data_IF_516199604647
#
_entry.id   IF_516199604647
#
_cell.length_a   1.000
_cell.length_b   1.000
_cell.length_c   1.000
_cell.angle_alpha   90.00
_cell.angle_beta   90.00
_cell.angle_gamma   90.00
#
_symmetry.space_group_name_H-M   'P 1'
#
loop_
_entity.id
_entity.type
_entity.pdbx_description
1 polymer ?
#
# COMPACT_ATOMS: atom_id res chain seq x y z
N UNK A 1 16.06 -17.41 -21.01
CA UNK A 1 16.26 -16.24 -21.26
C UNK A 1 15.34 -15.83 -22.33
N UNK A 2 14.09 -15.81 -21.63
CA UNK A 2 13.01 -14.76 -21.68
C UNK A 2 12.54 -13.13 -21.93
N UNK A 3 13.17 -12.40 -23.33
CA UNK A 3 12.93 -11.27 -23.81
C UNK A 3 11.60 -10.67 -24.28
N UNK A 4 11.06 -9.96 -23.51
CA UNK A 4 9.56 -9.26 -24.05
C UNK A 4 9.83 -8.50 -24.82
N UNK A 5 9.39 -9.40 -26.32
CA UNK A 5 9.63 -8.56 -27.34
C UNK A 5 8.17 -7.36 -27.27
N UNK A 6 9.07 -6.08 -27.25
CA UNK A 6 7.56 -4.79 -27.94
C UNK A 6 7.02 -4.78 -28.96
N UNK A 7 6.34 -5.39 -29.42
CA UNK A 7 5.76 -5.05 -30.61
C UNK A 7 5.09 -3.81 -30.94
N UNK A 8 5.69 -2.95 -31.76
CA UNK A 8 5.63 -1.61 -32.55
C UNK A 8 4.38 -1.57 -33.57
N UNK A 9 3.35 -1.42 -33.88
CA UNK A 9 2.22 -1.39 -34.92
C UNK A 9 2.02 -0.12 -35.62
N UNK A 10 2.24 0.31 -36.94
CA UNK A 10 2.27 1.91 -37.42
C UNK A 10 0.59 1.80 -37.58
N UNK A 11 0.32 3.21 -37.90
CA UNK A 11 -0.71 4.25 -38.50
C UNK A 11 -1.50 2.93 -39.15
N UNK A 12 -2.65 3.48 -39.09
CA UNK A 12 -3.73 3.85 -40.60
C UNK A 12 -4.76 5.33 -40.42
N UNK A 13 -4.29 6.16 -40.84
CA UNK A 13 -5.14 7.07 -41.28
C UNK A 13 -6.29 7.37 -41.71
N UNK A 14 -7.15 8.27 -41.47
CA UNK A 14 -8.67 8.07 -41.33
C UNK A 14 -9.24 9.71 -41.17
N UNK A 15 -8.95 10.77 -41.79
CA UNK A 15 -9.71 11.65 -42.32
C UNK A 15 -11.09 11.74 -41.69
N UNK A 16 -11.86 12.72 -41.35
CA UNK A 16 -13.20 13.82 -41.22
C UNK A 16 -13.38 14.58 -40.75
N UNK A 17 -13.87 15.88 -41.17
CA UNK A 17 -13.92 17.24 -40.76
C UNK A 17 -14.48 17.80 -39.53
N UNK A 18 -14.85 18.79 -39.61
CA UNK A 18 -15.74 19.79 -39.09
C UNK A 18 -16.51 19.47 -37.83
N UNK A 19 -16.50 20.68 -36.62
CA UNK A 19 -16.79 21.48 -37.04
C UNK A 19 -17.23 22.78 -35.96
N UNK A 20 -16.91 23.97 -35.83
CA UNK A 20 -16.91 25.06 -34.80
C UNK A 20 -18.30 25.19 -34.98
N UNK A 21 -18.41 25.53 -33.11
CA UNK A 21 -19.52 26.43 -32.38
C UNK A 21 -19.49 26.95 -31.44
N UNK A 22 -18.92 28.53 -31.37
CA UNK A 22 -19.14 29.47 -30.16
C UNK A 22 -20.46 30.10 -29.94
N UNK A 23 -20.38 30.53 -28.34
CA UNK A 23 -21.50 31.39 -27.48
C UNK A 23 -22.18 30.59 -26.74
N UNK A 24 -22.82 31.25 -25.46
CA UNK A 24 -22.76 32.38 -24.83
C UNK A 24 -22.51 32.03 -23.52
N UNK A 25 -21.56 33.11 -22.53
CA UNK A 25 -21.65 33.29 -20.95
C UNK A 25 -23.32 33.43 -20.79
N UNK A 26 -23.23 33.26 -19.16
CA UNK A 26 -24.42 33.92 -18.63
C UNK A 26 -23.79 33.75 -17.17
N UNK A 27 -23.30 34.76 -16.01
CA UNK A 27 -22.31 34.80 -14.58
C UNK A 27 -23.02 34.19 -13.55
N UNK A 28 -22.45 33.50 -13.44
CA UNK A 28 -22.81 32.64 -11.87
C UNK A 28 -21.82 32.79 -10.85
N UNK A 29 -21.89 34.04 -10.26
CA UNK A 29 -21.19 33.66 -8.50
C UNK A 29 -21.38 32.82 -7.56
N UNK A 30 -20.29 32.19 -7.78
CA UNK A 30 -20.44 30.99 -6.60
C UNK A 30 -20.45 31.35 -5.25
N UNK A 31 -20.58 30.54 -4.34
CA UNK A 31 -20.87 30.95 -2.64
C UNK A 31 -20.10 31.67 -2.24
N UNK A 32 -18.72 30.72 -2.56
CA UNK A 32 -16.81 31.27 -1.92
C UNK A 32 -16.81 32.94 -2.19
N UNK A 33 -17.63 33.75 -3.43
CA UNK A 33 -17.03 35.05 -3.03
C UNK A 33 -17.95 35.80 -2.29
N UNK A 34 -18.87 34.90 -2.14
CA UNK A 34 -19.51 35.78 -1.10
C UNK A 34 -18.97 35.94 0.62
N UNK A 35 -18.31 34.63 0.89
CA UNK A 35 -17.76 34.38 1.96
C UNK A 35 -16.31 35.23 2.27
N UNK A 36 -15.64 35.55 1.19
CA UNK A 36 -14.08 36.19 1.24
C UNK A 36 -14.88 38.13 0.67
N UNK A 37 -15.85 38.23 0.45
CA UNK A 37 -16.28 39.85 0.89
C UNK A 37 -16.60 39.69 1.67
N UNK A 38 -17.73 38.84 3.02
CA UNK A 38 -17.48 39.28 4.09
C UNK A 38 -16.49 39.24 5.31
N UNK A 39 -15.79 38.41 5.23
CA UNK A 39 -14.07 38.43 5.88
C UNK A 39 -13.06 39.66 5.76
N UNK A 40 -13.88 40.46 4.49
CA UNK A 40 -13.08 42.01 4.34
C UNK A 40 -13.84 42.88 5.23
N UNK A 41 -15.02 42.79 5.19
CA UNK A 41 -15.66 43.83 5.80
C UNK A 41 -15.54 43.71 7.17
N UNK A 42 -15.37 42.47 8.11
CA UNK A 42 -14.88 42.45 9.83
C UNK A 42 -13.23 43.07 9.63
N UNK A 43 -12.26 42.93 9.04
CA UNK A 43 -10.91 43.32 9.02
C UNK A 43 -11.32 45.14 8.59
N UNK A 44 -12.07 45.62 7.99
CA UNK A 44 -12.36 46.81 7.75
C UNK A 44 -12.57 47.88 9.34
N UNK A 45 -13.46 46.72 9.93
CA UNK A 45 -14.35 47.30 10.78
C UNK A 45 -13.78 47.41 12.39
N UNK A 46 -12.71 46.66 12.65
CA UNK A 46 -12.11 45.94 13.65
C UNK A 46 -10.78 47.86 13.70
N UNK A 47 -10.67 48.44 12.06
CA UNK A 47 -9.67 48.70 12.01
C UNK A 47 -9.61 50.27 11.99
N UNK A 48 -11.21 50.95 12.71
CA UNK A 48 -11.59 51.95 12.79
C UNK A 48 -12.00 52.39 13.80
N UNK A 49 -11.69 51.42 15.27
CA UNK A 49 -12.31 51.55 16.56
C UNK A 49 -11.09 52.23 17.11
N UNK A 50 -10.16 52.04 17.21
CA UNK A 50 -8.56 52.36 17.57
C UNK A 50 -7.99 53.77 17.30
N UNK A 51 -8.16 54.80 16.33
CA UNK A 51 -8.09 55.82 16.64
C UNK A 51 -9.18 57.46 17.00
N UNK A 52 -9.03 57.53 17.45
CA UNK A 52 -9.62 58.39 17.91
C UNK A 52 -9.32 59.55 19.07
N UNK A 53 -8.75 61.19 18.90
CA UNK A 53 -7.77 62.08 19.17
C UNK A 53 -8.90 62.74 20.42
N UNK A 54 -9.00 62.86 21.92
CA UNK A 54 -8.25 64.30 22.46
C UNK A 54 -9.23 65.11 23.10
N UNK A 55 -9.40 65.74 24.29
CA UNK A 55 -7.41 66.38 24.56
C UNK A 55 -7.63 66.95 26.06
N UNK A 56 -6.63 67.12 27.06
CA UNK A 56 -7.02 67.45 28.16
C UNK A 56 -5.45 67.88 29.36
N UNK A 57 -5.35 69.15 29.58
CA UNK A 57 -3.90 68.92 30.38
C UNK A 57 -3.79 68.58 31.65
N UNK A 58 -2.24 68.47 32.49
CA UNK A 58 -1.46 68.58 33.39
C UNK A 58 0.12 68.09 33.47
N UNK A 59 0.67 68.98 33.88
CA UNK A 59 2.19 68.85 33.57
C UNK A 59 3.02 68.06 35.14
N UNK A 60 3.68 67.01 34.82
CA UNK A 60 4.48 66.59 35.43
C UNK A 60 5.90 65.92 34.88
N UNK A 61 7.02 66.48 35.29
CA UNK A 61 8.15 66.05 35.22
C UNK A 61 8.81 65.04 34.23
N UNK A 62 9.86 65.41 33.99
CA UNK A 62 10.74 64.23 33.03
C UNK A 62 11.64 63.35 33.95
N UNK A 63 11.69 62.21 34.00
CA UNK A 63 12.75 61.42 34.41
C UNK A 63 13.20 60.43 32.70
N UNK A 64 14.17 61.12 32.65
CA UNK A 64 15.00 59.88 31.27
C UNK A 64 15.28 58.55 31.67
N UNK A 65 14.76 57.33 31.70
CA UNK A 65 14.88 56.30 31.71
C UNK A 65 14.93 55.48 30.22
N UNK A 66 16.16 55.80 29.52
CA UNK A 66 16.31 54.70 27.98
C UNK A 66 16.58 53.31 28.71
N UNK A 67 15.68 52.82 28.93
CA UNK A 67 15.61 51.59 29.47
C UNK A 67 15.93 51.23 27.45
N UNK A 68 16.73 50.74 27.27
CA UNK A 68 17.52 50.33 25.77
C UNK A 68 16.78 48.64 25.56
N UNK A 69 15.93 48.88 24.79
CA UNK A 69 15.27 47.46 24.82
C UNK A 69 16.06 46.50 23.84
N UNK A 70 17.28 45.70 24.45
CA UNK A 70 17.99 44.57 24.03
C UNK A 70 17.13 44.07 23.17
N UNK A 71 17.44 43.94 21.52
CA UNK A 71 17.51 42.98 20.69
C UNK A 71 17.46 41.15 20.85
N UNK A 72 16.39 41.20 21.56
CA UNK A 72 16.99 39.81 21.54
C UNK A 72 17.38 38.84 20.53
N UNK A 73 19.02 39.18 20.48
CA UNK A 73 19.92 38.48 18.99
C UNK A 73 19.53 37.27 19.19
N UNK A 74 18.76 36.60 17.68
CA UNK A 74 18.71 35.26 17.81
C UNK A 74 19.94 34.83 16.36
N UNK A 75 20.68 33.38 16.96
CA UNK A 75 20.23 32.27 18.03
C UNK A 75 20.93 32.72 19.40
N UNK A 76 20.11 32.61 20.23
CA UNK A 76 20.72 32.99 21.69
C UNK A 76 22.55 32.04 21.63
N UNK A 77 23.41 32.74 22.53
CA UNK A 77 24.35 32.07 22.57
C UNK A 77 24.25 30.86 23.88
N UNK A 78 22.98 30.76 24.38
CA UNK A 78 23.00 29.91 25.12
C UNK A 78 22.13 28.54 24.51
N UNK A 79 21.82 27.05 24.84
CA UNK A 79 21.28 26.38 24.42
C UNK A 79 20.08 26.46 25.10
N UNK A 80 18.90 26.60 24.06
CA UNK A 80 17.71 26.65 24.54
C UNK A 80 17.02 25.02 25.78
N UNK A 81 18.00 24.39 25.74
CA UNK A 81 17.97 23.34 26.85
C UNK A 81 17.64 23.81 28.06
N UNK A 82 19.11 24.97 28.40
CA UNK A 82 19.44 25.47 29.84
C UNK A 82 18.38 26.10 30.41
N UNK A 83 17.31 26.74 29.66
CA UNK A 83 16.52 27.80 30.32
C UNK A 83 15.61 26.43 31.01
N UNK A 84 15.40 26.60 32.76
CA UNK A 84 14.52 26.07 33.61
C UNK A 84 13.48 26.33 33.41
N UNK A 85 13.12 27.56 32.88
CA UNK A 85 11.24 27.59 32.59
C UNK A 85 11.09 27.05 31.50
N UNK A 86 9.84 26.20 31.78
CA UNK A 86 9.03 26.00 30.56
C UNK A 86 8.28 26.36 29.89
N UNK A 87 8.09 27.85 30.29
CA UNK A 87 7.33 28.93 29.03
C UNK A 87 8.37 29.32 28.37
N UNK A 88 9.28 30.37 28.78
CA UNK A 88 10.24 30.92 28.06
C UNK A 88 10.96 29.77 27.11
N UNK A 89 11.40 28.50 27.88
CA UNK A 89 11.95 27.47 27.12
C UNK A 89 11.20 27.29 26.12
N UNK A 90 9.95 27.04 25.91
CA UNK A 90 8.64 27.08 24.67
C UNK A 90 8.74 27.79 23.63
N UNK A 91 8.89 28.71 24.17
CA UNK A 91 8.46 30.14 23.05
C UNK A 91 9.78 30.50 22.54
N UNK A 92 11.11 29.58 23.17
CA UNK A 92 12.57 30.31 22.68
C UNK A 92 12.69 29.37 21.40
N UNK A 93 12.47 28.06 21.87
CA UNK A 93 12.29 26.76 21.02
C UNK A 93 11.27 27.18 19.61
N UNK A 94 10.39 27.78 19.55
CA UNK A 94 9.53 27.83 18.88
C UNK A 94 9.78 29.16 17.68
N UNK A 95 10.60 30.30 18.31
CA UNK A 95 10.99 31.39 17.63
C UNK A 95 12.45 30.66 16.78
N UNK A 96 13.53 29.56 17.27
CA UNK A 96 14.37 28.92 16.58
C UNK A 96 14.12 27.90 15.42
N UNK A 97 12.64 27.63 15.83
CA UNK A 97 12.50 26.66 14.62
C UNK A 97 11.79 27.64 13.36
N UNK A 98 10.84 28.58 13.53
CA UNK A 98 10.72 29.21 12.44
C UNK A 98 11.69 30.54 11.98
N UNK A 99 13.03 30.29 12.40
CA UNK A 99 14.10 30.91 11.48
C UNK A 99 14.71 29.90 11.10
N UNK A 100 14.76 28.59 11.69
CA UNK A 100 15.55 27.31 11.13
C UNK A 100 14.76 27.19 9.26
N UNK A 101 13.40 27.10 9.96
CA UNK A 101 12.53 26.83 8.89
C UNK A 101 12.52 28.11 7.66
N UNK A 102 12.51 29.45 7.74
CA UNK A 102 12.79 30.79 7.10
C UNK A 102 14.47 30.23 6.31
N UNK A 103 15.39 29.95 6.85
CA UNK A 103 17.08 29.62 6.63
C UNK A 103 16.57 28.53 5.51
N UNK A 104 15.92 27.38 5.68
CA UNK A 104 15.86 26.18 5.51
C UNK A 104 15.60 26.65 3.90
N UNK A 105 13.76 27.55 3.70
CA UNK A 105 13.44 27.85 2.84
C UNK A 105 14.84 28.57 1.75
N UNK A 106 15.08 29.70 2.47
CA UNK A 106 16.27 30.40 1.89
C UNK A 106 17.23 29.94 1.07
N UNK A 107 17.87 29.12 1.83
CA UNK A 107 18.85 27.77 0.74
C UNK A 107 18.46 27.36 0.11
N UNK A 108 16.86 26.74 0.15
CA UNK A 108 16.56 25.37 -0.50
C UNK A 108 16.37 26.83 -2.07
N UNK A 109 15.70 27.58 -1.68
CA UNK A 109 15.55 28.99 -3.06
C UNK A 109 17.04 29.17 -4.00
N UNK A 110 18.14 30.00 -3.22
CA UNK A 110 19.08 29.51 -3.30
C UNK A 110 19.98 28.45 -4.83
N UNK A 111 19.84 27.23 -3.61
CA UNK A 111 19.98 26.00 -4.24
C UNK A 111 19.52 25.85 -5.39
N UNK A 112 17.91 25.98 -6.19
CA UNK A 112 17.05 26.18 -6.93
C UNK A 112 17.82 26.70 -8.12
N UNK A 113 17.99 28.46 -7.98
CA UNK A 113 18.37 28.88 -9.06
C UNK A 113 19.81 28.62 -9.45
N UNK A 114 20.51 28.49 -8.55
CA UNK A 114 21.93 27.23 -8.95
C UNK A 114 21.84 26.66 -10.10
N UNK A 115 21.11 25.42 -9.36
CA UNK A 115 20.73 24.44 -10.55
C UNK A 115 20.09 24.59 -11.33
N UNK A 116 19.44 25.87 -11.85
CA UNK A 116 18.55 26.21 -12.88
C UNK A 116 19.74 27.12 -13.87
N UNK A 117 20.93 27.68 -13.23
CA UNK A 117 21.66 28.16 -13.93
C UNK A 117 22.87 26.95 -14.58
N UNK A 118 23.50 26.11 -13.62
CA UNK A 118 24.39 24.94 -14.03
C UNK A 118 23.56 24.04 -14.72
N UNK A 119 22.18 24.14 -15.17
CA UNK A 119 21.73 23.15 -16.42
C UNK A 119 22.00 21.85 -16.07
N UNK A 120 22.41 21.18 -17.10
CA UNK A 120 23.12 19.40 -16.92
C UNK A 120 24.33 19.44 -16.50
N UNK A 121 24.76 20.19 -15.92
CA UNK A 121 26.04 20.29 -14.91
C UNK A 121 25.81 19.80 -13.54
N UNK A 122 24.57 20.39 -13.17
CA UNK A 122 23.80 20.29 -12.12
C UNK A 122 23.90 19.39 -10.93
N UNK A 123 24.30 19.13 -9.77
CA UNK A 123 24.62 18.36 -8.70
C UNK A 123 23.70 17.72 -8.63
N UNK A 124 23.70 16.35 -9.17
CA UNK A 124 22.26 15.27 -8.85
C UNK A 124 21.40 15.63 -7.52
N UNK A 125 19.80 15.54 -7.49
CA UNK A 125 19.13 15.49 -6.28
C UNK A 125 19.33 14.99 -5.22
N UNK A 126 19.42 15.37 -4.08
CA UNK A 126 19.82 13.80 -3.03
C UNK A 126 18.63 13.26 -2.36
N UNK A 127 19.12 11.96 -3.03
CA UNK A 127 17.85 11.01 -2.71
C UNK A 127 17.46 10.47 -1.55
N UNK A 128 16.21 10.61 -1.16
CA UNK A 128 15.65 10.41 0.17
C UNK A 128 15.90 9.26 0.72
N UNK A 129 16.36 9.27 2.42
CA UNK A 129 16.44 7.95 3.15
C UNK A 129 15.07 7.58 3.35
N UNK A 130 14.60 6.98 2.42
CA UNK A 130 13.39 6.51 2.46
C UNK A 130 13.53 4.83 3.19
N UNK A 131 12.46 4.23 3.74
CA UNK A 131 12.82 2.64 4.65
C UNK A 131 13.01 1.50 3.62
N UNK A 132 12.87 1.89 2.14
CA UNK A 132 12.97 1.53 1.19
C UNK A 132 14.20 1.35 0.81
N UNK A 133 14.63 2.45 0.39
CA UNK A 133 16.15 2.77 0.32
C UNK A 133 17.37 2.34 1.24
N UNK A 134 16.50 2.61 2.37
CA UNK A 134 17.20 1.72 3.73
C UNK A 134 17.43 0.10 4.12
N UNK A 135 17.16 -0.26 3.13
CA UNK A 135 16.40 -2.08 3.34
C UNK A 135 17.71 -2.71 3.72
N UNK A 136 17.51 -3.37 4.96
CA UNK A 136 19.44 -4.18 5.23
C UNK A 136 19.10 -5.12 4.03
N UNK A 137 20.29 -5.28 3.40
CA UNK A 137 20.29 -6.59 2.18
C UNK A 137 20.32 -7.53 3.24
N UNK A 138 19.35 -8.61 2.16
CA UNK A 138 19.43 -10.28 3.27
C UNK A 138 19.90 -10.51 1.99
N UNK A 139 20.63 -11.81 2.63
CA UNK A 139 21.65 -12.83 1.73
C UNK A 139 20.67 -13.35 0.84
N UNK A 140 19.89 -14.10 1.63
CA UNK A 140 18.57 -14.54 1.05
C UNK A 140 17.85 -13.80 -0.62
N UNK A 141 18.35 -12.74 -0.66
CA UNK A 141 17.71 -12.45 -2.15
C UNK A 141 18.06 -12.99 -2.98
N UNK A 142 17.04 -13.64 -4.11
CA UNK A 142 17.55 -14.25 -5.48
C UNK A 142 17.71 -13.27 -6.55
N UNK A 143 18.57 -13.56 -7.15
CA UNK A 143 19.27 -13.11 -8.52
C UNK A 143 18.33 -13.98 -9.35
N UNK A 144 17.66 -13.05 -10.15
CA UNK A 144 17.06 -13.88 -11.28
C UNK A 144 17.84 -14.97 -12.07
N UNK A 145 18.95 -14.78 -12.33
CA UNK A 145 19.99 -15.66 -13.63
C UNK A 145 20.68 -16.41 -12.67
N UNK A 146 20.22 -16.55 -11.34
CA UNK A 146 20.77 -17.89 -10.44
C UNK A 146 20.28 -19.22 -10.95
N UNK A 147 21.56 -20.11 -11.38
CA UNK A 147 21.29 -21.48 -11.80
C UNK A 147 20.62 -22.60 -10.49
N UNK A 148 21.40 -22.34 -9.39
CA UNK A 148 20.72 -23.16 -8.13
C UNK A 148 19.23 -22.75 -8.06
N UNK A 149 18.33 -21.63 -8.05
CA UNK A 149 17.31 -21.09 -7.75
C UNK A 149 16.34 -21.75 -8.58
N UNK A 150 16.86 -21.85 -9.93
CA UNK A 150 16.05 -22.21 -11.33
C UNK A 150 15.41 -23.71 -11.10
N UNK A 151 16.39 -24.63 -10.49
CA UNK A 151 16.77 -25.87 -10.24
C UNK A 151 15.95 -26.67 -9.36
N UNK A 152 15.93 -25.36 -8.18
CA UNK A 152 15.16 -25.69 -7.02
C UNK A 152 13.76 -25.35 -7.61
N UNK A 153 13.51 -24.53 -8.51
CA UNK A 153 12.00 -24.42 -8.53
C UNK A 153 11.36 -24.87 -10.02
N UNK A 154 12.26 -25.85 -10.50
CA UNK A 154 11.84 -26.78 -11.48
C UNK A 154 11.39 -28.40 -10.90
N UNK A 155 12.26 -28.75 -9.53
CA UNK A 155 11.62 -29.82 -8.58
C UNK A 155 10.98 -29.60 -7.51
N UNK A 156 10.63 -28.39 -7.19
CA UNK A 156 9.51 -28.08 -5.98
C UNK A 156 8.53 -28.91 -6.30
N UNK A 157 7.47 -29.02 -5.25
CA UNK A 157 5.99 -29.44 -5.21
C UNK A 157 4.81 -28.75 -5.88
N UNK A 158 5.04 -27.81 -6.39
CA UNK A 158 4.49 -26.84 -7.83
C UNK A 158 4.92 -26.69 -8.99
N UNK A 159 6.04 -27.83 -9.20
CA UNK A 159 6.49 -27.95 -10.77
C UNK A 159 5.59 -28.94 -11.59
N UNK A 160 4.54 -29.45 -11.14
CA UNK A 160 3.79 -30.49 -11.76
C UNK A 160 2.56 -28.75 -12.42
N UNK A 161 2.50 -27.92 -11.59
CA UNK A 161 1.74 -27.41 -11.76
C UNK A 161 2.06 -26.34 -12.86
N UNK A 162 3.48 -25.73 -12.50
CA UNK A 162 4.46 -24.84 -13.68
C UNK A 162 4.29 -25.40 -14.61
N UNK A 163 4.59 -26.70 -14.89
CA UNK A 163 5.11 -27.37 -16.16
C UNK A 163 3.58 -27.90 -17.11
N UNK A 164 2.32 -27.16 -16.12
CA UNK A 164 0.86 -27.16 -17.01
C UNK A 164 0.43 -28.69 -16.98
N UNK A 165 0.62 -29.57 -16.34
CA UNK A 165 0.60 -30.85 -16.10
C UNK A 165 -1.20 -31.08 -15.38
N UNK A 166 -1.07 -30.41 -14.47
CA UNK A 166 -2.77 -30.15 -13.57
C UNK A 166 -3.00 -29.21 -13.38
N UNK A 167 -4.14 -28.67 -13.92
CA UNK A 167 -5.53 -27.82 -13.39
C UNK A 167 -5.46 -27.51 -12.01
N UNK A 168 -5.74 -26.10 -11.46
CA UNK A 168 -5.47 -26.17 -10.11
C UNK A 168 -7.34 -25.79 -9.99
N UNK A 169 -7.30 -26.81 -8.82
CA UNK A 169 -8.57 -27.42 -8.15
C UNK A 169 -8.98 -26.68 -6.92
N UNK A 170 -9.86 -25.61 -5.71
CA UNK A 170 -9.16 -25.32 -4.76
C UNK A 170 -10.93 -25.53 -4.24
N UNK A 171 -10.08 -25.88 -2.95
CA UNK A 171 -11.39 -25.99 -1.80
C UNK A 171 -11.32 -24.83 -1.15
N UNK A 172 -12.46 -23.82 -1.25
CA UNK A 172 -12.32 -23.02 0.30
C UNK A 172 -13.36 -23.41 1.58
N UNK A 173 -12.74 -23.83 2.32
CA UNK A 173 -13.28 -24.27 3.68
C UNK A 173 -12.88 -22.75 4.70
N UNK A 174 -13.55 -22.96 5.88
CA UNK A 174 -14.11 -22.06 6.68
C UNK A 174 -13.82 -22.79 8.33
N UNK A 175 -13.48 -22.24 9.46
CA UNK A 175 -13.44 -22.62 10.94
C UNK A 175 -14.36 -23.01 10.86
N UNK A 176 -14.82 -23.98 12.48
CA UNK A 176 -16.40 -24.54 12.62
C UNK A 176 -16.98 -23.09 12.58
N UNK A 177 -18.73 -23.56 12.24
CA UNK A 177 -19.62 -22.40 12.30
C UNK A 177 -19.45 -21.20 11.95
N UNK A 178 -18.92 -21.17 10.49
CA UNK A 178 -18.28 -19.72 10.36
C UNK A 178 -19.74 -18.45 10.51
N UNK A 179 -19.63 -16.86 10.61
CA UNK A 179 -20.76 -15.87 10.69
C UNK A 179 -20.89 -15.44 9.70
N UNK A 180 -21.59 -14.63 8.92
CA UNK A 180 -21.83 -14.31 7.74
C UNK A 180 -21.43 -13.58 7.08
N UNK A 181 -20.50 -12.78 8.14
CA UNK A 181 -18.90 -12.19 7.26
C UNK A 181 -18.24 -12.72 6.68
N UNK A 182 -18.06 -13.85 7.30
CA UNK A 182 -16.62 -14.73 6.59
C UNK A 182 -17.04 -15.77 5.36
N UNK A 183 -18.44 -15.84 5.99
CA UNK A 183 -19.22 -16.73 4.39
C UNK A 183 -19.37 -15.75 3.52
N UNK A 184 -19.59 -14.81 3.03
CA UNK A 184 -19.50 -13.92 2.26
C UNK A 184 -18.38 -13.47 1.81
N UNK A 185 -17.19 -13.45 2.47
CA UNK A 185 -15.91 -13.13 2.35
C UNK A 185 -15.37 -14.53 1.19
N UNK A 186 -15.62 -15.40 1.68
CA UNK A 186 -15.65 -16.96 0.94
C UNK A 186 -15.95 -16.92 -0.29
N UNK A 187 -16.96 -16.14 -0.25
CA UNK A 187 -18.16 -16.71 -1.39
C UNK A 187 -17.30 -15.63 -2.30
N UNK A 188 -16.68 -14.07 -2.04
CA UNK A 188 -16.19 -13.74 -2.68
C UNK A 188 -14.95 -13.80 -3.50
N UNK A 189 -14.44 -14.90 -3.05
CA UNK A 189 -12.83 -15.43 -2.74
C UNK A 189 -13.00 -16.35 -3.57
N UNK A 190 -14.22 -17.23 -3.61
CA UNK A 190 -14.34 -17.94 -4.53
C UNK A 190 -14.77 -17.72 -5.79
N UNK A 191 -15.38 -16.04 -6.18
CA UNK A 191 -15.37 -15.40 -7.36
C UNK A 191 -14.53 -14.80 -7.65
N UNK A 192 -13.20 -14.98 -6.89
CA UNK A 192 -11.61 -14.71 -7.64
C UNK A 192 -11.11 -15.55 -7.95
N UNK A 193 -11.06 -16.43 -7.35
CA UNK A 193 -10.34 -17.49 -7.75
C UNK A 193 -10.87 -18.71 -8.83
N UNK A 194 -10.72 -18.61 -9.68
CA UNK A 194 -11.39 -19.71 -10.75
C UNK A 194 -11.31 -21.07 -9.84
N UNK A 195 -12.17 -22.16 -10.75
CA UNK A 195 -12.50 -23.57 -10.41
C UNK A 195 -12.27 -23.91 -8.78
N UNK A 196 -12.77 -22.68 -7.69
CA UNK A 196 -12.75 -22.99 -6.42
C UNK A 196 -14.35 -23.45 -6.10
N UNK A 197 -14.02 -24.29 -4.99
CA UNK A 197 -15.59 -24.82 -4.37
C UNK A 197 -15.34 -24.63 -2.74
N UNK A 198 -16.73 -23.86 -2.28
CA UNK A 198 -16.78 -23.59 -1.16
C UNK A 198 -17.65 -24.35 -0.16
N UNK A 199 -17.04 -25.04 0.40
CA UNK A 199 -17.44 -26.09 1.96
C UNK A 199 -17.57 -25.51 3.03
N UNK A 200 -18.45 -26.24 3.99
CA UNK A 200 -18.08 -25.40 5.14
C UNK A 200 -17.78 -27.06 6.04
N UNK A 201 -16.75 -26.47 6.69
CA UNK A 201 -16.80 -28.00 7.55
C UNK A 201 -17.80 -28.54 8.50
N UNK A 202 -18.61 -27.86 8.87
CA UNK A 202 -19.47 -28.10 9.93
C UNK A 202 -18.90 -29.13 11.25
N UNK A 203 -17.91 -29.05 12.10
CA UNK A 203 -16.79 -29.79 13.29
C UNK A 203 -16.35 -30.83 12.73
N UNK A 204 -16.02 -31.30 10.87
CA UNK A 204 -15.02 -32.06 10.44
C UNK A 204 -13.37 -31.03 10.93
N UNK A 205 -12.36 -32.87 11.33
CA UNK A 205 -11.16 -31.93 11.16
C UNK A 205 -10.47 -31.81 10.10
N UNK A 206 -9.56 -30.76 9.89
CA UNK A 206 -8.68 -30.72 9.24
C UNK A 206 -8.22 -32.32 8.57
N UNK A 207 -7.70 -32.90 9.35
CA UNK A 207 -7.12 -34.62 9.35
C UNK A 207 -8.12 -35.06 8.50
N UNK A 208 -9.09 -35.28 8.41
CA UNK A 208 -9.76 -35.47 7.63
C UNK A 208 -10.55 -35.54 6.47
N UNK A 209 -10.51 -33.83 6.23
CA UNK A 209 -10.60 -32.89 5.24
C UNK A 209 -9.83 -33.69 3.94
N UNK A 210 -8.28 -33.72 4.67
CA UNK A 210 -7.31 -33.84 3.65
C UNK A 210 -7.35 -34.52 2.89
N UNK A 211 -7.46 -36.15 3.43
CA UNK A 211 -7.46 -37.34 2.37
C UNK A 211 -8.43 -37.41 1.53
N UNK A 212 -9.45 -36.62 2.06
CA UNK A 212 -11.37 -36.53 0.96
C UNK A 212 -10.72 -35.37 -0.02
N UNK A 213 -9.89 -34.25 0.28
CA UNK A 213 -9.45 -33.65 -0.84
C UNK A 213 -8.64 -34.19 -2.07
N UNK A 214 -7.61 -34.78 -1.42
CA UNK A 214 -6.90 -35.60 -2.56
C UNK A 214 -7.78 -36.66 -3.23
N UNK A 215 -8.57 -37.56 -2.80
CA UNK A 215 -9.43 -38.27 -3.07
C UNK A 215 -9.99 -38.07 -4.26
N UNK A 216 -10.78 -36.46 -4.46
CA UNK A 216 -11.67 -36.05 -4.84
C UNK A 216 -10.80 -34.75 -6.14
N UNK A 217 -9.34 -34.84 -6.04
CA UNK A 217 -8.26 -34.25 -6.69
C UNK A 217 -8.50 -32.61 -7.23
N UNK A 218 -8.96 -32.36 -5.32
CA UNK A 218 -8.31 -30.63 -4.96
C UNK A 218 -6.32 -30.90 -4.82
N UNK A 219 -6.03 -29.46 -5.92
CA UNK A 219 -4.74 -29.53 -5.37
C UNK A 219 -4.52 -28.31 -4.51
N UNK A 220 -5.32 -27.75 -4.03
CA UNK A 220 -5.13 -26.69 -2.51
C UNK A 220 -6.10 -26.96 -2.14
N UNK A 221 -6.30 -26.37 -0.80
CA UNK A 221 -6.98 -26.16 0.60
C UNK A 221 -6.81 -24.67 1.05
N UNK A 222 -7.81 -24.34 0.98
CA UNK A 222 -7.65 -22.59 1.86
C UNK A 222 -8.62 -22.68 2.80
N UNK A 223 -8.22 -22.17 4.12
CA UNK A 223 -8.94 -22.28 5.19
C UNK A 223 -8.91 -20.95 5.89
N UNK A 224 -10.57 -20.29 5.87
CA UNK A 224 -10.86 -19.17 6.76
C UNK A 224 -10.84 -19.21 7.79
N UNK A 225 -9.96 -18.80 8.78
CA UNK A 225 -10.05 -18.48 10.00
C UNK A 225 -11.36 -17.35 10.59
N UNK A 226 -11.61 -16.91 11.65
CA UNK A 226 -12.60 -16.40 12.34
C UNK A 226 -12.21 -15.89 13.83
N UNK A 227 -12.21 -14.61 13.89
CA UNK A 227 -11.95 -13.90 15.28
C UNK A 227 -13.43 -12.86 15.99
N UNK A 228 -14.10 -13.01 16.50
CA UNK A 228 -15.07 -12.11 16.92
C UNK A 228 -15.61 -11.37 15.60
N UNK A 229 -16.29 -12.79 14.66
CA UNK A 229 -17.03 -12.41 13.63
C UNK A 229 -16.06 -11.70 12.63
N UNK A 230 -14.81 -11.70 12.56
CA UNK A 230 -14.04 -11.19 12.00
C UNK A 230 -13.09 -12.01 10.93
N UNK A 231 -13.05 -11.99 9.72
CA UNK A 231 -11.77 -13.28 9.40
C UNK A 231 -10.80 -12.88 9.90
N UNK A 232 -9.85 -13.03 10.19
CA UNK A 232 -8.52 -13.43 10.81
C UNK A 232 -7.07 -14.07 10.44
N UNK A 233 -7.41 -15.18 10.12
CA UNK A 233 -6.64 -15.77 9.40
C UNK A 233 -6.85 -16.70 8.62
N UNK A 234 -5.91 -17.14 7.44
CA UNK A 234 -5.91 -17.85 6.55
C UNK A 234 -4.84 -18.71 6.56
N UNK A 235 -5.17 -20.09 6.15
CA UNK A 235 -4.20 -21.33 5.64
C UNK A 235 -4.55 -21.73 4.54
N UNK A 236 -3.34 -21.67 3.40
CA UNK A 236 -3.28 -22.43 2.51
C UNK A 236 -2.17 -23.25 2.51
N UNK A 237 -2.95 -24.71 2.07
CA UNK A 237 -1.96 -25.95 2.22
C UNK A 237 -2.56 -26.81 0.38
N UNK A 238 -1.06 -26.57 0.06
CA UNK A 238 -0.70 -27.59 -1.17
C UNK A 238 -1.14 -29.13 -1.05
N UNK A 239 -2.04 -29.63 -1.84
CA UNK A 239 -2.25 -30.91 -2.09
C UNK A 239 -1.31 -31.87 -3.01
N UNK A 240 -1.21 -33.62 -2.88
CA UNK A 240 -1.19 -34.16 -1.38
C UNK A 240 -0.34 -33.96 -0.41
N UNK A 241 0.94 -33.49 -0.76
CA UNK A 241 2.26 -33.57 0.46
C UNK A 241 3.12 -31.76 0.32
N UNK A 242 2.04 -30.89 -0.24
CA UNK A 242 2.45 -29.87 -1.03
C UNK A 242 2.47 -29.30 0.53
N UNK A 243 3.58 -27.66 0.54
CA UNK A 243 3.81 -26.90 1.71
C UNK A 243 2.48 -26.28 1.94
N UNK A 244 2.28 -25.88 4.02
CA UNK A 244 1.14 -24.92 4.48
C UNK A 244 1.84 -23.71 5.00
N UNK A 245 1.22 -22.65 4.29
CA UNK A 245 1.39 -21.61 4.85
C UNK A 245 -0.19 -21.16 5.69
N UNK A 246 0.63 -20.39 6.72
CA UNK A 246 -0.58 -19.94 7.47
C UNK A 246 -0.28 -18.76 7.89
N UNK A 247 -1.13 -17.36 7.02
CA UNK A 247 -1.34 -16.24 7.31
C UNK A 247 -1.54 -15.97 8.27
N UNK A 248 -1.73 -14.79 8.88
CA UNK A 248 -2.61 -13.98 9.46
C UNK A 248 -3.28 -12.48 8.34
N UNK A 249 -4.55 -12.68 8.55
CA UNK A 249 -5.32 -11.71 7.66
C UNK A 249 -5.39 -10.31 8.47
N UNK A 250 -5.52 -9.41 7.91
CA UNK A 250 -5.70 -7.91 8.71
C UNK A 250 -6.50 -7.51 7.15
N UNK A 251 -7.17 -6.56 8.23
CA UNK A 251 -8.15 -5.27 7.10
C UNK A 251 -8.55 -5.99 6.15
N UNK A 252 -9.65 -6.66 6.51
CA UNK A 252 -10.97 -7.56 5.32
C UNK A 252 -11.90 -6.37 5.00
N UNK A 253 -11.84 -6.17 3.60
CA UNK A 253 -13.07 -4.92 3.65
C UNK A 253 -13.51 -6.19 2.22
N UNK A 254 -14.61 -5.86 2.36
CA UNK A 254 -15.79 -6.71 0.99
C UNK A 254 -16.14 -5.87 0.63
N UNK A 255 -16.93 -6.35 -0.42
CA UNK A 255 -16.82 -5.32 -1.63
C UNK A 255 -17.76 -4.43 -1.65
N UNK A 256 -19.15 -4.47 -1.30
CA UNK A 256 -20.25 -3.32 -0.62
C UNK A 256 -19.46 -2.67 0.76
N UNK A 257 -18.50 -2.62 1.10
CA UNK A 257 -17.94 -2.10 2.00
C UNK A 257 -16.75 -0.74 0.75
N UNK A 258 -16.43 -1.24 0.18
CA UNK A 258 -15.83 0.13 -0.84
C UNK A 258 -16.34 0.86 -1.40
N UNK A 259 -15.68 1.83 -1.27
CA UNK A 259 -15.97 3.20 -2.34
C UNK A 259 -15.77 3.20 -3.65
N UNK A 260 -16.40 3.95 -4.42
CA UNK A 260 -16.56 3.72 -5.76
C UNK A 260 -16.19 1.79 -6.78
N UNK A 261 -17.37 1.62 -6.15
CA UNK A 261 -17.18 0.05 -6.55
C UNK A 261 -17.37 -0.02 -8.11
N UNK A 262 -16.86 -0.75 -8.52
CA UNK A 262 -17.39 -1.45 -10.31
C UNK A 262 -18.27 -2.11 -10.07
N UNK A 263 -18.42 -2.63 -11.68
CA UNK A 263 -19.50 -3.62 -12.04
C UNK A 263 -19.10 -5.03 -11.23
N UNK A 264 -20.09 -5.74 -10.94
CA UNK A 264 -19.92 -7.05 -10.78
C UNK A 264 -18.76 -7.55 -11.29
N UNK A 265 -18.02 -8.77 -10.64
CA UNK A 265 -16.68 -9.51 -11.17
C UNK A 265 -17.44 -9.97 -12.64
N UNK A 266 -16.57 -10.08 -13.38
CA UNK A 266 -17.63 -11.24 -14.49
C UNK A 266 -16.65 -12.59 -14.61
N UNK A 267 -17.46 -13.83 -15.15
CA UNK A 267 -16.68 -15.09 -14.51
C UNK A 267 -15.32 -15.42 -15.68
N UNK A 268 -14.30 -14.33 -15.77
CA UNK A 268 -13.69 -14.56 -16.72
C UNK A 268 -12.25 -14.39 -15.83
N UNK A 269 -11.16 -15.49 -16.44
CA UNK A 269 -10.20 -15.91 -15.70
C UNK A 269 -9.14 -14.43 -15.40
N UNK A 270 -8.70 -13.80 -14.51
CA UNK A 270 -8.11 -13.03 -14.04
C UNK A 270 -6.64 -13.27 -14.47
N UNK A 271 -5.92 -11.86 -14.84
CA UNK A 271 -4.71 -11.90 -14.82
C UNK A 271 -3.97 -11.83 -13.57
N UNK A 272 -2.41 -12.47 -13.42
CA UNK A 272 -1.82 -12.23 -11.56
C UNK A 272 -1.11 -11.81 -11.48
N UNK A 273 -0.88 -10.49 -11.16
CA UNK A 273 0.55 -9.66 -10.67
C UNK A 273 1.23 -10.20 -9.21
N UNK A 274 2.33 -11.13 -9.18
CA UNK A 274 3.39 -11.11 -8.44
C UNK A 274 3.44 -10.05 -8.26
N UNK A 275 4.41 -8.69 -7.07
CA UNK A 275 5.23 -7.90 -6.91
C UNK A 275 6.45 -8.27 -5.33
N UNK A 276 7.29 -7.71 -5.88
CA UNK A 276 8.41 -7.87 -4.81
C UNK A 276 8.52 -9.07 -3.60
N UNK A 277 8.11 -9.87 -4.32
CA UNK A 277 8.71 -11.92 -3.82
C UNK A 277 10.07 -12.17 -4.14
N UNK A 278 11.09 -10.74 -3.63
CA UNK A 278 12.53 -11.03 -4.07
C UNK A 278 13.39 -12.14 -3.62
N UNK A 279 12.95 -12.70 -1.76
CA UNK A 279 13.73 -13.64 -1.07
C UNK A 279 13.73 -15.13 -1.76
N UNK A 280 14.31 -15.93 -1.12
CA UNK A 280 13.96 -17.47 -1.37
C UNK A 280 12.69 -17.95 -0.94
N UNK A 281 12.12 -17.57 0.16
CA UNK A 281 11.03 -17.33 1.02
C UNK A 281 9.67 -17.03 0.46
N UNK A 282 10.51 -15.51 -0.15
CA UNK A 282 9.77 -14.84 -1.30
C UNK A 282 8.69 -15.76 -2.16
N UNK A 283 9.51 -16.12 -3.07
CA UNK A 283 9.74 -16.78 -4.43
C UNK A 283 8.96 -18.55 -3.97
N UNK A 284 9.26 -18.75 -3.21
CA UNK A 284 8.30 -19.96 -2.59
C UNK A 284 6.63 -19.55 -2.41
N UNK A 285 6.59 -18.24 -1.33
CA UNK A 285 5.68 -17.94 -1.28
C UNK A 285 4.31 -17.66 -2.53
N UNK A 286 5.25 -17.02 -3.50
CA UNK A 286 5.43 -16.64 -4.47
C UNK A 286 4.55 -17.29 -5.75
N UNK A 287 5.15 -18.71 -5.82
CA UNK A 287 4.73 -19.30 -6.84
C UNK A 287 3.34 -20.23 -5.66
N UNK A 288 3.56 -20.53 -4.75
CA UNK A 288 2.29 -21.11 -3.67
C UNK A 288 1.09 -20.13 -3.90
N UNK A 289 1.12 -18.73 -4.09
CA UNK A 289 -0.08 -17.80 -4.55
C UNK A 289 -0.47 -18.15 -5.93
N UNK A 290 0.53 -18.31 -6.84
CA UNK A 290 0.53 -18.06 -8.49
C UNK A 290 -0.40 -19.42 -8.33
N UNK A 291 -0.07 -20.65 -7.72
CA UNK A 291 -0.54 -22.21 -8.49
C UNK A 291 -2.30 -22.23 -7.75
N UNK A 292 -2.61 -21.02 -7.17
CA UNK A 292 -4.12 -21.14 -6.85
C UNK A 292 -5.11 -20.32 -8.75
N UNK A 293 -4.27 -19.96 -9.27
CA UNK A 293 -5.37 -19.29 -10.66
C UNK A 293 -4.74 -19.99 -11.55
N UNK A 294 -5.20 -20.33 -12.86
CA UNK A 294 -4.94 -20.77 -13.99
C UNK A 294 -4.00 -20.30 -14.87
N UNK A 295 -3.09 -20.53 -15.71
CA UNK A 295 -2.04 -20.12 -16.22
C UNK A 295 -2.58 -19.13 -17.65
N UNK A 296 -3.91 -19.57 -17.85
CA UNK A 296 -4.11 -18.57 -19.64
C UNK A 296 -5.06 -18.15 -18.81
N UNK A 297 -4.79 -16.56 -18.99
CA UNK A 297 -5.77 -15.23 -18.45
C UNK A 297 -6.34 -15.10 -19.50
N UNK A 298 -7.63 -14.97 -19.31
CA UNK A 298 -8.98 -14.05 -20.36
C UNK A 298 -8.64 -12.56 -20.52
N UNK A 299 -7.84 -11.86 -21.21
CA UNK A 299 -7.62 -10.21 -21.53
C UNK A 299 -9.10 -10.13 -21.72
N UNK A 300 -9.84 -10.35 -22.49
CA UNK A 300 -11.26 -10.13 -22.69
C UNK A 300 -11.94 -9.45 -21.27
N UNK A 301 -11.44 -9.93 -20.22
CA UNK A 301 -12.09 -9.47 -19.07
C UNK A 301 -11.36 -8.38 -18.30
N UNK A 302 -10.27 -8.11 -18.49
CA UNK A 302 -9.32 -7.24 -17.98
C UNK A 302 -9.43 -6.85 -17.15
N UNK A 303 -9.24 -8.25 -16.63
CA UNK A 303 -9.10 -8.65 -14.60
C UNK A 303 -8.14 -8.81 -13.89
N UNK A 304 -7.60 -8.46 -12.86
CA UNK A 304 -6.11 -8.35 -12.56
C UNK A 304 -6.22 -8.30 -10.89
N UNK A 305 -5.62 -10.31 -10.31
CA UNK A 305 -5.46 -10.31 -8.99
C UNK A 305 -3.92 -9.82 -8.61
N UNK A 306 -3.80 -8.95 -7.67
CA UNK A 306 -2.45 -8.25 -7.79
C UNK A 306 -2.18 -8.93 -6.15
N UNK A 307 -1.23 -9.23 -6.52
CA UNK A 307 -0.58 -9.44 -4.67
C UNK A 307 0.73 -8.56 -4.43
N UNK A 308 0.84 -7.72 -3.95
CA UNK A 308 1.77 -6.68 -3.88
C UNK A 308 2.61 -7.20 -2.29
N UNK A 309 3.36 -7.94 -2.40
CA UNK A 309 4.45 -7.26 -0.98
C UNK A 309 4.88 -6.23 -0.69
N UNK A 310 4.98 -5.65 0.35
CA UNK A 310 5.43 -4.57 1.10
C UNK A 310 5.99 -4.67 2.47
N UNK A 311 6.65 -4.63 2.81
CA UNK A 311 7.29 -4.86 4.53
C UNK A 311 7.02 -5.80 5.22
N UNK A 312 6.75 -7.70 4.65
CA UNK A 312 6.33 -8.54 4.90
C UNK A 312 4.46 -8.52 5.42
N UNK A 313 4.20 -7.38 3.97
CA UNK A 313 2.85 -7.59 3.85
C UNK A 313 2.55 -7.55 2.61
N UNK A 314 1.55 -8.65 2.39
CA UNK A 314 1.23 -8.94 1.27
C UNK A 314 -0.19 -8.20 0.76
N UNK A 315 -0.58 -7.24 0.60
CA UNK A 315 -1.38 -6.56 -0.22
C UNK A 315 -2.71 -7.21 -1.02
N UNK A 316 -3.29 -8.00 -0.87
CA UNK A 316 -4.74 -8.12 -1.86
C UNK A 316 -5.32 -7.55 -2.64
N UNK A 317 -5.50 -7.27 -4.00
CA UNK A 317 -6.54 -6.30 -5.05
C UNK A 317 -6.59 -6.81 -5.89
N UNK A 318 -8.26 -7.30 -5.82
CA UNK A 318 -8.69 -7.59 -7.38
C UNK A 318 -9.08 -6.71 -8.32
N UNK A 319 -8.52 -6.29 -9.12
CA UNK A 319 -9.22 -4.59 -9.92
C UNK A 319 -9.65 -5.49 -11.69
N UNK A 320 -10.31 -4.07 -11.89
CA UNK A 320 -10.72 -4.21 -13.72
C UNK A 320 -9.14 -3.18 -13.87
N UNK A 321 -8.42 -3.47 -15.17
CA UNK A 321 -8.21 -2.17 -15.71
C UNK A 321 -8.91 -1.43 -16.74
N UNK A 322 -8.85 -0.21 -16.86
CA UNK A 322 -9.23 0.68 -18.69
C UNK A 322 -8.37 1.38 -18.91
N UNK A 323 -7.59 1.21 -19.96
CA UNK A 323 -6.44 1.50 -20.47
C UNK A 323 -7.03 3.30 -20.83
N UNK A 324 -6.85 4.10 -20.26
CA UNK A 324 -7.07 5.44 -20.26
C UNK A 324 -6.30 5.72 -21.75
N UNK A 325 -5.11 5.67 -21.79
CA UNK A 325 -4.02 6.54 -22.83
C UNK A 325 -2.80 4.89 -23.05
N UNK A 326 -2.15 4.88 -23.85
CA UNK A 326 -1.07 3.99 -24.45
C UNK A 326 -0.42 4.16 -23.11
N UNK A 327 0.18 5.24 -22.36
CA UNK A 327 0.93 4.96 -20.99
C UNK A 327 -0.12 5.04 -19.79
N UNK A 328 -1.00 5.21 -19.51
CA UNK A 328 -1.80 4.88 -18.54
C UNK A 328 -2.95 4.23 -18.33
N UNK A 329 -2.93 3.43 -17.50
CA UNK A 329 -4.15 2.62 -16.99
C UNK A 329 -5.09 3.24 -15.86
N UNK A 330 -6.32 3.09 -15.86
CA UNK A 330 -7.37 3.23 -14.54
C UNK A 330 -7.45 2.37 -14.19
N UNK A 331 -7.10 2.11 -12.67
CA UNK A 331 -8.26 0.88 -12.33
C UNK A 331 -9.44 0.89 -11.32
N UNK A 332 -10.28 0.10 -11.11
CA UNK A 332 -11.48 0.03 -10.71
C UNK A 332 -11.43 -1.31 -9.81
N UNK A 333 -11.85 -1.27 -8.74
CA UNK A 333 -11.90 -2.38 -7.59
C UNK A 333 -13.03 -3.06 -8.10
N UNK A 334 -12.73 -4.43 -8.22
CA UNK A 334 -14.13 -5.71 -8.74
C UNK A 334 -14.37 -6.24 -7.22
N UNK A 335 -13.45 -6.82 -6.19
CA UNK A 335 -13.15 -7.77 -5.19
C UNK A 335 -13.03 -7.36 -3.80
N UNK A 336 -12.92 -8.20 -2.74
CA UNK A 336 -12.50 -8.04 -1.51
C UNK A 336 -11.04 -7.71 -1.46
N UNK A 337 -10.78 -6.82 -0.61
CA UNK A 337 -9.47 -5.90 -0.18
C UNK A 337 -9.13 -6.72 1.16
N UNK A 338 -7.57 -7.07 1.75
CA UNK A 338 -7.57 -7.74 2.48
C UNK A 338 -5.88 -7.85 2.36
N UNK A 339 -5.30 -7.84 3.74
CA UNK A 339 -3.79 -7.77 4.00
C UNK A 339 -3.45 -9.17 4.23
N UNK A 340 -2.33 -9.65 3.90
CA UNK A 340 -1.54 -11.02 4.87
C UNK A 340 -0.60 -10.80 4.78
N UNK A 341 -0.38 -11.58 6.65
CA UNK A 341 1.05 -11.43 7.15
C UNK A 341 1.66 -12.76 7.10
N UNK A 342 2.16 -13.11 6.52
CA UNK A 342 3.04 -14.50 6.74
C UNK A 342 3.38 -15.04 8.72
N UNK A 343 2.87 -16.13 8.94
CA UNK A 343 3.06 -16.27 10.22
C UNK A 343 4.28 -17.83 10.29
N UNK A 344 3.80 -18.58 9.55
CA UNK A 344 4.91 -19.53 9.47
C UNK A 344 4.43 -20.77 8.30
N UNK A 345 5.67 -21.45 7.55
CA UNK A 345 5.69 -22.57 6.11
C UNK A 345 5.61 -23.60 6.60
N UNK A 346 5.26 -24.35 6.82
CA UNK A 346 5.22 -25.78 7.31
C UNK A 346 5.39 -26.50 5.89
N UNK A 347 6.97 -27.59 6.16
CA UNK A 347 7.08 -28.38 5.07
C UNK A 347 5.72 -29.81 5.29
N UNK A 348 4.96 -29.94 4.08
CA UNK A 348 4.30 -30.86 4.03
C UNK A 348 2.25 -30.21 4.35
N UNK A 349 1.71 -30.85 4.23
CA UNK A 349 0.14 -30.70 4.70
C UNK A 349 -0.13 -30.04 6.15
N UNK A 350 -1.21 -29.80 6.32
CA UNK A 350 -1.29 -29.53 7.78
C UNK A 350 -1.32 -30.25 9.20
N UNK A 351 -0.11 -30.27 9.85
CA UNK A 351 -0.07 -31.05 11.22
C UNK A 351 0.75 -29.95 11.99
N UNK A 352 -0.76 -29.77 13.05
CA UNK A 352 -0.21 -28.82 14.20
C UNK A 352 0.57 -29.44 15.12
N UNK A 353 0.99 -30.82 15.50
CA UNK A 353 1.64 -31.93 16.32
C UNK A 353 3.65 -31.66 16.35
N UNK A 354 3.36 -32.36 15.09
CA UNK A 354 5.00 -33.26 14.33
C UNK A 354 5.12 -32.52 13.15
N UNK A 355 4.51 -31.22 13.00
CA UNK A 355 4.62 -30.71 11.62
C UNK A 355 6.14 -29.88 11.63
N UNK A 356 6.84 -30.15 10.51
CA UNK A 356 7.68 -29.23 10.11
C UNK A 356 8.11 -27.95 9.50
N UNK A 357 8.99 -26.54 10.47
CA UNK A 357 8.13 -25.67 10.36
C UNK A 357 9.96 -24.84 9.71
N UNK A 358 9.63 -24.56 8.26
CA UNK A 358 10.99 -24.17 7.50
C UNK A 358 10.80 -22.78 7.92
N UNK A 359 9.85 -21.93 8.13
CA UNK A 359 9.83 -20.98 8.97
C UNK A 359 8.98 -20.45 9.76
N UNK A 360 9.39 -19.74 11.11
CA UNK A 360 8.19 -19.48 11.55
C UNK A 360 8.27 -17.71 12.10
N UNK A 361 7.24 -17.07 12.06
CA UNK A 361 7.48 -15.76 12.23
C UNK A 361 7.50 -15.63 13.97
N UNK A 362 8.81 -15.68 14.65
CA UNK A 362 9.37 -15.05 16.23
C UNK A 362 9.34 -13.03 16.40
N UNK A 363 8.37 -12.88 16.57
CA UNK A 363 7.92 -11.71 16.54
C UNK A 363 8.94 -11.00 17.72
N UNK A 364 9.67 -11.30 18.74
CA UNK A 364 10.39 -10.46 19.50
C UNK A 364 11.84 -11.12 18.88
N UNK A 365 12.45 -11.18 18.36
CA UNK A 365 13.52 -11.73 17.49
C UNK A 365 13.22 -10.43 15.97
N UNK A 366 12.15 -10.81 15.16
CA UNK A 366 12.44 -10.82 14.00
C UNK A 366 11.82 -9.19 13.56
N UNK A 367 10.93 -8.53 14.33
CA UNK A 367 10.31 -7.30 14.61
C UNK A 367 11.67 -6.22 15.34
N UNK A 368 12.84 -6.41 15.40
CA UNK A 368 13.42 -5.86 16.39
C UNK A 368 13.83 -4.41 15.45
N UNK A 369 14.36 -5.26 13.94
CA UNK A 369 15.02 -4.36 12.84
C UNK A 369 13.60 -3.71 12.23
N UNK A 370 13.37 -2.84 12.26
CA UNK A 370 12.56 -1.91 11.07
C UNK A 370 12.94 -1.97 9.71
N UNK A 371 14.07 -2.38 9.41
CA UNK A 371 14.37 -2.10 8.09
C UNK A 371 14.67 -3.81 7.33
N UNK A 372 14.83 -5.23 8.57
CA UNK A 372 14.47 -6.05 7.53
C UNK A 372 13.40 -6.57 7.57
N UNK A 373 13.17 -7.45 6.16
CA UNK A 373 12.27 -7.51 5.37
C UNK A 373 12.41 -9.39 4.93
N UNK A 374 11.45 -10.31 5.20
CA UNK A 374 12.03 -11.43 4.88
C UNK A 374 10.81 -12.20 3.78
N UNK A 375 10.10 -11.32 3.14
CA UNK A 375 9.84 -12.18 1.79
C UNK A 375 9.97 -11.07 0.79
#
# INVERSE_FOLDING_TARGET
MLKVRVCTMRRKEGSMAGEELRRAGVDGETQDSKKRKKKQKIRRKVKKETDGDGPGTEAEQKVEDKAEKQEVVFPPTFSVSEIKNKQRRHFMFMKLKQLKRKEKLAAKKKLKKEREALGDKAPPKPVPKTIENQRVYDETTVDPNDEEVAFDEAIDEFSSYFNRQTSPQILITTSDRPRGRTVRFCEQLSGVIPNSHVYYRRGLALKKVIPQCVSRGFTDLIVINEDRKVPNGMVLSHLPDGPTAHFKMSSVRLRKEMKRRGKDPTGHVPEVVLNNFSTRLGHSIGRMLASLFPHDPQFMGRQVATFHNQRDYIFFRFHRYIFKNEKKVGLQELGPRFTLKLRSLQKGTFDSKYGEYEWIHKRHEMDTSRRKFHL
#
